data_IF_001954105439
#
_entry.id   IF_001954105439
#
_cell.length_a   1.000
_cell.length_b   1.000
_cell.length_c   1.000
_cell.angle_alpha   90.00
_cell.angle_beta   90.00
_cell.angle_gamma   90.00
#
_symmetry.space_group_name_H-M   'P 1'
#
loop_
_entity.id
_entity.type
_entity.pdbx_description
1 polymer ?
#
# COMPACT_ATOMS: atom_id res chain seq x y z
N UNK A 1 23.87 -4.12 -0.67
CA UNK A 1 23.67 -3.25 -1.39
C UNK A 1 24.06 -1.98 -1.19
N UNK A 2 25.09 -0.89 -1.68
CA UNK A 2 26.11 -0.19 -1.20
C UNK A 2 25.13 1.24 -1.37
N UNK A 3 24.62 1.62 -0.50
CA UNK A 3 23.61 2.78 -0.04
C UNK A 3 24.86 4.43 -0.80
N UNK A 4 24.54 4.84 -1.88
CA UNK A 4 25.30 6.32 -1.83
C UNK A 4 24.29 7.44 -0.81
N UNK A 5 25.51 8.17 0.16
CA UNK A 5 24.95 9.21 0.47
C UNK A 5 24.55 10.49 0.25
N UNK A 6 22.76 10.46 -0.38
CA UNK A 6 22.45 11.85 -1.17
C UNK A 6 21.25 11.25 -1.62
N UNK A 7 21.11 9.88 -1.93
CA UNK A 7 20.00 9.63 -2.19
C UNK A 7 18.99 9.83 -1.39
N UNK A 8 17.60 10.24 -1.48
CA UNK A 8 16.38 10.73 -0.74
C UNK A 8 15.89 9.17 -0.38
N UNK A 9 15.64 8.80 0.74
CA UNK A 9 15.10 7.11 0.81
C UNK A 9 12.96 7.35 0.50
N UNK A 10 12.66 8.13 0.14
CA UNK A 10 11.61 8.91 0.39
C UNK A 10 10.90 9.41 -0.91
N UNK A 11 9.92 9.72 -1.49
CA UNK A 11 9.89 10.18 -2.89
C UNK A 11 8.21 11.05 -2.07
N UNK A 12 8.55 12.35 -2.38
CA UNK A 12 6.77 12.97 -2.07
C UNK A 12 6.01 13.15 -3.51
N UNK A 13 4.90 12.35 -3.69
CA UNK A 13 4.02 12.86 -4.57
C UNK A 13 2.83 13.50 -4.23
N UNK A 14 2.42 14.82 -5.48
CA UNK A 14 1.64 15.51 -4.95
C UNK A 14 0.53 15.08 -5.95
N UNK A 15 -0.85 14.72 -5.89
CA UNK A 15 -2.20 14.86 -6.37
C UNK A 15 -2.63 15.90 -6.43
N UNK A 16 -3.25 16.14 -8.24
CA UNK A 16 -3.94 16.94 -8.07
C UNK A 16 -5.49 17.02 -7.47
N UNK A 17 -6.43 18.06 -7.82
CA UNK A 17 -7.61 17.48 -7.46
C UNK A 17 -8.36 16.85 -7.95
N UNK A 18 -8.52 16.45 -9.29
CA UNK A 18 -8.64 15.82 -10.15
C UNK A 18 -8.61 14.32 -9.72
N UNK A 19 -7.35 14.15 -9.25
CA UNK A 19 -6.84 12.53 -9.21
C UNK A 19 -7.57 12.48 -7.73
N UNK A 20 -7.48 13.35 -6.59
CA UNK A 20 -7.96 13.12 -5.20
C UNK A 20 -9.59 13.19 -5.48
N UNK A 21 -10.05 13.38 -6.66
CA UNK A 21 -11.79 13.29 -6.98
C UNK A 21 -11.96 11.89 -7.38
N UNK A 22 -10.65 11.67 -8.33
CA UNK A 22 -10.80 9.86 -8.77
C UNK A 22 -10.75 8.77 -7.46
N UNK A 23 -9.89 9.25 -6.81
CA UNK A 23 -10.10 8.33 -5.15
C UNK A 23 -10.69 8.03 -4.89
N UNK A 24 -11.91 9.19 -4.49
CA UNK A 24 -13.19 9.33 -3.95
C UNK A 24 -14.15 8.35 -4.66
N UNK A 25 -14.70 8.42 -6.40
CA UNK A 25 -14.90 7.17 -6.92
C UNK A 25 -14.61 6.35 -6.52
N UNK A 26 -12.74 5.85 -6.36
CA UNK A 26 -12.46 4.63 -6.45
C UNK A 26 -13.00 3.78 -4.97
N UNK A 27 -13.07 4.81 -3.80
CA UNK A 27 -13.53 4.44 -2.40
C UNK A 27 -15.12 3.83 -2.86
N UNK A 28 -15.64 4.51 -3.27
CA UNK A 28 -17.36 4.54 -3.70
C UNK A 28 -17.55 3.11 -4.06
N UNK A 29 -17.11 2.88 -5.26
CA UNK A 29 -16.76 1.31 -6.24
C UNK A 29 -16.23 0.37 -5.45
N UNK A 30 -15.45 0.66 -4.23
CA UNK A 30 -14.90 -0.47 -3.52
C UNK A 30 -16.13 -0.83 -2.58
N UNK A 31 -16.49 0.43 -2.28
CA UNK A 31 -17.62 0.21 -0.77
C UNK A 31 -18.71 -0.57 -1.74
N UNK A 32 -18.91 -0.24 -3.10
CA UNK A 32 -20.53 -0.79 -3.63
C UNK A 32 -19.80 -2.59 -3.79
N UNK A 33 -18.65 -2.76 -4.16
CA UNK A 33 -18.47 -4.03 -4.64
C UNK A 33 -18.34 -4.89 -3.45
N UNK A 34 -17.89 -4.41 -2.38
CA UNK A 34 -17.91 -5.38 -0.84
C UNK A 34 -18.97 -5.49 -0.53
N UNK A 35 -20.29 -4.74 -0.88
CA UNK A 35 -21.58 -5.09 -0.17
C UNK A 35 -22.18 -6.28 -1.14
N UNK A 36 -21.76 -6.13 -2.27
CA UNK A 36 -22.28 -7.53 -3.36
C UNK A 36 -21.97 -8.73 -3.42
N UNK A 37 -20.71 -8.45 -2.90
CA UNK A 37 -19.70 -9.94 -2.67
C UNK A 37 -20.37 -11.01 -1.27
N UNK A 38 -20.96 -9.64 -0.55
CA UNK A 38 -21.46 -10.10 0.81
C UNK A 38 -20.16 -10.48 1.50
N UNK A 39 -19.63 -10.22 0.96
CA UNK A 39 -18.07 -9.71 2.09
C UNK A 39 -18.69 -8.71 3.36
N UNK A 40 -18.09 -9.42 4.46
CA UNK A 40 -18.55 -8.70 5.80
C UNK A 40 -16.94 -7.92 5.96
N UNK A 41 -17.27 -6.58 4.90
CA UNK A 41 -16.91 -5.35 5.34
C UNK A 41 -16.00 -5.04 6.58
N UNK A 42 -14.89 -5.78 6.81
CA UNK A 42 -14.14 -6.24 8.06
C UNK A 42 -14.71 -5.65 9.07
N UNK A 43 -15.34 -6.18 10.26
CA UNK A 43 -16.11 -6.19 11.57
C UNK A 43 -15.59 -4.45 12.17
N UNK A 44 -15.67 -3.84 11.69
CA UNK A 44 -15.63 -2.20 12.34
C UNK A 44 -16.83 -1.42 11.89
N UNK A 45 -17.35 -1.37 13.21
CA UNK A 45 -18.82 -0.59 13.86
C UNK A 45 -18.92 0.40 13.03
N UNK A 46 -17.69 1.23 12.31
CA UNK A 46 -17.76 2.87 12.11
C UNK A 46 -17.12 2.73 10.39
N UNK A 47 -18.71 2.33 9.50
CA UNK A 47 -18.48 2.68 8.16
C UNK A 47 -17.78 4.05 7.64
N UNK A 48 -17.43 4.90 8.71
CA UNK A 48 -16.87 5.77 8.19
C UNK A 48 -15.38 5.49 8.33
N UNK A 49 -15.00 4.94 8.97
CA UNK A 49 -13.25 4.77 9.63
C UNK A 49 -13.46 3.38 8.24
N UNK A 50 -13.95 2.86 7.20
CA UNK A 50 -13.77 2.06 6.25
C UNK A 50 -13.25 2.80 5.00
N UNK A 51 -14.50 3.58 4.91
CA UNK A 51 -14.45 4.47 4.18
C UNK A 51 -12.95 5.30 4.38
N UNK A 52 -12.62 5.67 5.13
CA UNK A 52 -11.87 6.65 5.01
C UNK A 52 -10.36 5.92 4.87
N UNK A 53 -10.24 4.39 5.42
CA UNK A 53 -9.40 3.42 4.60
C UNK A 53 -8.79 2.80 3.42
N UNK A 54 -10.22 3.14 2.91
CA UNK A 54 -10.50 2.60 1.35
C UNK A 54 -10.01 3.67 0.77
N UNK A 55 -10.13 5.20 1.06
CA UNK A 55 -9.38 5.87 0.56
C UNK A 55 -8.29 6.43 0.53
N UNK A 56 -7.76 6.56 1.72
CA UNK A 56 -6.49 6.65 2.28
C UNK A 56 -5.74 5.53 1.05
N UNK A 57 -5.97 4.44 1.11
CA UNK A 57 -5.34 3.44 0.69
C UNK A 57 -5.25 3.71 -1.08
N UNK A 58 -6.91 4.03 -1.63
CA UNK A 58 -6.16 4.81 -2.99
C UNK A 58 -5.34 5.83 -3.50
N UNK A 59 -5.33 6.92 -2.62
CA UNK A 59 -4.40 7.88 -2.62
C UNK A 59 -2.83 7.52 -2.92
N UNK A 60 -2.61 6.28 -1.77
CA UNK A 60 -1.61 5.70 -2.34
C UNK A 60 -1.35 4.76 -3.37
N UNK A 61 -1.99 4.30 -3.74
CA UNK A 61 -1.81 3.69 -4.68
C UNK A 61 -1.68 4.60 -5.97
N UNK A 62 -2.61 5.38 -6.04
CA UNK A 62 -2.62 5.99 -7.04
C UNK A 62 -0.99 7.24 -7.33
N UNK A 63 -0.57 7.50 -6.07
CA UNK A 63 0.80 7.97 -5.59
C UNK A 63 1.87 7.10 -6.27
N UNK A 64 1.82 5.76 -6.13
CA UNK A 64 2.83 5.16 -6.19
C UNK A 64 3.01 4.84 -7.94
N UNK A 65 1.63 4.87 -8.70
CA UNK A 65 1.02 4.50 -9.89
C UNK A 65 1.96 6.31 -11.06
N UNK A 66 1.67 7.26 -10.43
CA UNK A 66 2.12 8.38 -10.90
C UNK A 66 3.52 8.05 -10.77
N UNK A 67 4.27 7.75 -9.55
CA UNK A 67 5.99 7.63 -9.44
C UNK A 67 6.38 6.35 -10.25
N UNK A 68 5.65 5.46 -10.42
CA UNK A 68 6.40 4.36 -11.12
C UNK A 68 6.28 4.35 -12.73
N UNK A 69 4.66 5.18 -13.04
CA UNK A 69 4.10 4.97 -14.33
C UNK A 69 3.61 3.42 -14.39
N UNK A 70 3.08 2.48 -13.46
CA UNK A 70 2.57 1.55 -13.25
C UNK A 70 0.93 1.55 -13.02
N UNK A 71 0.03 1.39 -14.27
CA UNK A 71 -0.98 1.63 -13.84
C UNK A 71 -1.47 1.00 -12.44
N UNK A 72 -2.97 1.82 -12.02
CA UNK A 72 -3.42 1.45 -10.76
C UNK A 72 -4.79 0.17 -11.42
N UNK A 73 -5.32 -0.79 -10.71
CA UNK A 73 -6.16 -1.38 -10.56
C UNK A 73 -7.37 -0.83 -10.00
N UNK A 74 -7.71 0.30 -10.59
CA UNK A 74 -9.03 0.78 -10.45
C UNK A 74 -10.06 0.42 -10.84
N UNK A 75 -11.20 0.57 -10.03
CA UNK A 75 -12.45 0.39 -10.64
C UNK A 75 -12.56 -1.06 -11.62
N UNK A 76 -11.62 -1.99 -11.22
CA UNK A 76 -11.73 -3.60 -11.59
C UNK A 76 -12.32 -4.52 -10.39
N UNK A 77 -13.07 -5.12 -10.71
CA UNK A 77 -13.44 -6.08 -9.66
C UNK A 77 -12.61 -6.33 -8.42
N UNK A 78 -12.53 -6.73 -7.67
CA UNK A 78 -11.83 -7.30 -6.55
C UNK A 78 -11.67 -8.70 -6.95
N UNK A 79 -10.38 -8.92 -6.63
CA UNK A 79 -10.06 -10.54 -6.98
C UNK A 79 -8.88 -10.71 -5.92
N UNK A 80 -9.33 -11.15 -5.26
CA UNK A 80 -8.28 -12.09 -3.80
C UNK A 80 -6.63 -12.20 -4.36
N UNK A 81 -5.71 -11.64 -3.76
CA UNK A 81 -4.52 -11.84 -3.77
C UNK A 81 -4.20 -10.84 -5.04
N UNK A 82 -4.41 -10.27 -5.76
CA UNK A 82 -4.39 -9.19 -6.74
C UNK A 82 -3.20 -8.10 -6.13
N UNK A 83 -1.98 -7.33 -6.63
CA UNK A 83 -1.55 -6.20 -5.87
C UNK A 83 -2.31 -5.11 -6.73
N UNK A 84 -1.92 -4.04 -6.05
CA UNK A 84 -2.48 -2.61 -6.24
C UNK A 84 -2.26 -1.96 -7.32
N UNK A 85 -1.11 -1.91 -7.69
CA UNK A 85 -0.43 -1.42 -8.66
C UNK A 85 0.74 -2.12 -9.54
N UNK A 86 0.50 -3.02 -10.93
CA UNK A 86 1.20 -3.92 -10.73
C UNK A 86 1.34 -5.29 -10.10
N UNK A 87 2.59 -5.76 -9.85
CA UNK A 87 3.13 -6.43 -8.69
C UNK A 87 3.58 -6.22 -7.34
N UNK A 88 3.06 -4.59 -7.22
CA UNK A 88 3.09 -4.02 -5.81
C UNK A 88 1.86 -3.49 -4.87
N UNK A 89 2.42 -4.33 -3.97
CA UNK A 89 0.94 -4.22 -3.01
C UNK A 89 1.15 -3.09 -1.71
N UNK A 90 0.20 -2.08 -1.74
CA UNK A 90 0.74 -0.56 -1.31
C UNK A 90 -0.15 -0.81 -0.27
N UNK A 91 0.70 -0.43 0.78
CA UNK A 91 0.15 0.11 2.48
C UNK A 91 0.39 1.76 3.10
N UNK A 92 -0.85 2.29 2.94
CA UNK A 92 -0.71 3.47 3.27
C UNK A 92 -1.42 4.33 4.71
N UNK A 93 -0.53 4.83 5.24
CA UNK A 93 -0.97 5.81 6.47
C UNK A 93 -1.37 6.51 6.13
N UNK A 94 -2.66 7.06 7.08
CA UNK A 94 -3.42 8.41 7.41
C UNK A 94 -2.44 9.19 8.07
N UNK A 95 -2.88 10.37 7.83
CA UNK A 95 -2.43 11.39 8.48
C UNK A 95 -2.35 11.63 10.21
N UNK A 96 -1.08 11.93 10.32
CA UNK A 96 -0.61 11.53 12.15
C UNK A 96 -0.74 10.11 12.46
N UNK A 97 -0.66 8.88 11.86
CA UNK A 97 -0.51 7.95 11.66
C UNK A 97 1.17 7.24 11.72
N UNK A 98 2.06 6.63 11.77
CA UNK A 98 2.74 6.08 12.29
C UNK A 98 2.84 4.42 12.39
N UNK A 99 2.43 4.03 11.07
CA UNK A 99 3.17 2.08 11.40
C UNK A 99 4.29 1.59 10.59
N UNK A 100 4.74 0.74 10.94
CA UNK A 100 5.48 -0.02 10.14
C UNK A 100 4.61 -0.57 8.82
N UNK A 101 5.55 -1.03 7.87
CA UNK A 101 4.76 -1.92 6.82
C UNK A 101 4.01 -2.94 6.70
N UNK A 102 2.61 -3.25 6.54
CA UNK A 102 2.21 -4.13 7.51
C UNK A 102 2.01 -5.11 5.73
N UNK A 103 2.05 -6.72 6.41
CA UNK A 103 2.26 -7.61 4.99
C UNK A 103 1.10 -8.60 5.74
N UNK A 104 0.80 -9.51 5.12
CA UNK A 104 -0.02 -10.87 5.54
C UNK A 104 0.53 -12.13 4.74
N UNK A 105 0.23 -12.82 5.57
CA UNK A 105 0.72 -14.36 4.82
C UNK A 105 -0.42 -14.83 3.67
N UNK A 106 -1.10 -14.17 3.24
CA UNK A 106 -2.05 -14.29 2.41
C UNK A 106 -1.59 -13.55 0.90
N UNK A 107 -1.11 -12.49 1.22
CA UNK A 107 -0.31 -11.91 0.13
C UNK A 107 0.97 -12.40 -0.35
N UNK A 108 0.68 -13.61 -0.76
CA UNK A 108 1.94 -14.09 -1.10
C UNK A 108 2.20 -13.95 -2.85
N UNK A 109 1.25 -14.01 -3.10
CA UNK A 109 1.42 -13.31 -5.11
C UNK A 109 1.75 -12.19 -5.31
N UNK A 110 2.36 -11.16 -4.54
CA UNK A 110 2.84 -10.13 -4.52
C UNK A 110 4.43 -10.10 -4.49
N UNK A 111 5.11 -9.40 -5.55
CA UNK A 111 6.39 -9.29 -5.29
C UNK A 111 7.10 -8.15 -4.89
N UNK A 112 6.38 -7.29 -4.52
CA UNK A 112 6.58 -5.97 -3.80
C UNK A 112 5.93 -5.37 -2.63
N UNK A 113 6.20 -5.03 -1.98
CA UNK A 113 5.69 -3.68 -1.18
C UNK A 113 5.83 -2.70 -0.82
N UNK A 114 5.01 -1.66 -0.91
CA UNK A 114 4.83 -0.09 -0.49
C UNK A 114 4.51 0.45 0.42
N UNK A 115 5.42 1.19 1.51
CA UNK A 115 4.72 1.98 2.63
C UNK A 115 4.67 3.43 2.16
N UNK A 116 3.55 3.87 1.56
CA UNK A 116 2.88 5.16 1.66
C UNK A 116 2.37 6.07 2.64
N UNK A 117 2.54 6.92 3.07
CA UNK A 117 1.68 8.26 3.64
C UNK A 117 1.02 9.69 3.88
N UNK A 118 -0.37 9.49 3.79
CA UNK A 118 -0.40 10.61 3.46
C UNK A 118 0.08 12.18 4.13
N UNK A 119 0.50 13.15 4.12
CA UNK A 119 0.77 14.17 4.39
C UNK A 119 0.01 15.05 4.98
N UNK A 120 -0.97 15.77 3.61
CA UNK A 120 -1.65 16.39 3.97
C UNK A 120 -3.03 15.95 2.81
N UNK A 121 -3.71 16.55 3.42
CA UNK A 121 -5.07 16.49 2.08
C UNK A 121 -5.78 17.88 2.60
N UNK A 122 -6.02 18.67 1.17
CA UNK A 122 -6.78 20.21 0.94
C UNK A 122 -7.48 19.80 -0.42
N UNK A 123 -7.40 20.52 -1.23
CA UNK A 123 -7.95 20.36 -2.83
C UNK A 123 -7.71 18.92 -2.93
N UNK A 124 -5.87 19.34 -3.08
CA UNK A 124 -5.11 18.19 -3.53
C UNK A 124 -4.58 17.57 -2.55
N UNK A 125 -3.43 16.54 -2.44
CA UNK A 125 -2.86 15.56 -1.72
C UNK A 125 -1.54 15.42 -2.11
N UNK A 126 -0.90 15.49 -0.73
CA UNK A 126 0.57 15.09 -0.79
C UNK A 126 0.78 13.79 0.25
N UNK A 127 1.45 12.70 -0.77
CA UNK A 127 1.96 11.30 -0.33
C UNK A 127 3.77 11.23 -0.86
N UNK A 128 3.81 10.70 0.42
CA UNK A 128 5.11 10.54 1.39
C UNK A 128 4.73 9.27 0.31
N UNK A 129 5.82 8.14 -0.55
CA UNK A 129 6.12 7.11 -0.65
C UNK A 129 7.82 6.46 0.25
N UNK A 130 7.24 5.80 1.49
CA UNK A 130 8.77 6.15 2.34
C UNK A 130 9.67 5.09 2.22
N UNK A 131 9.56 4.10 1.00
CA UNK A 131 10.12 2.90 0.59
C UNK A 131 9.10 1.80 0.60
N UNK A 132 10.00 0.84 -0.22
CA UNK A 132 9.18 -0.37 -0.53
C UNK A 132 10.28 -1.40 0.08
N UNK A 133 10.06 -3.00 0.10
CA UNK A 133 10.80 -4.31 0.53
C UNK A 133 9.86 -5.25 -0.35
N UNK A 134 10.62 -6.00 -1.01
CA UNK A 134 10.43 -7.29 -1.27
C UNK A 134 9.36 -8.31 -0.32
N UNK A 135 8.93 -9.25 -0.81
CA UNK A 135 7.42 -9.92 -0.11
C UNK A 135 8.21 -10.84 0.81
N UNK A 136 9.34 -11.48 0.46
CA UNK A 136 10.22 -12.39 1.39
C UNK A 136 11.46 -11.30 2.47
N UNK A 137 11.62 -10.28 2.00
CA UNK A 137 12.13 -9.64 2.92
C UNK A 137 11.32 -8.69 4.07
N UNK A 138 9.48 -9.31 3.68
CA UNK A 138 8.58 -8.53 5.18
C UNK A 138 8.45 -9.79 5.83
N UNK A 139 8.78 -10.80 5.81
CA UNK A 139 8.13 -12.41 6.81
C UNK A 139 9.86 -12.59 6.87
N UNK A 140 10.82 -12.04 6.34
CA UNK A 140 12.12 -12.22 6.81
C UNK A 140 12.74 -11.73 7.95
N UNK A 141 12.47 -10.59 8.18
CA UNK A 141 13.07 -9.54 8.89
C UNK A 141 11.94 -8.30 9.85
N UNK A 142 10.41 -8.26 9.53
CA UNK A 142 9.16 -7.87 10.08
C UNK A 142 9.16 -8.83 11.06
N UNK A 143 8.31 -8.31 11.97
CA UNK A 143 7.72 -8.76 13.08
C UNK A 143 6.24 -9.00 13.07
N UNK A 144 5.73 -10.34 13.73
CA UNK A 144 4.00 -10.39 13.95
C UNK A 144 3.91 -9.42 14.98
N UNK A 145 3.10 -8.96 14.96
CA UNK A 145 1.67 -7.74 15.36
C UNK A 145 1.02 -8.73 16.28
N UNK A 146 1.76 -8.67 17.76
CA UNK A 146 1.44 -9.22 18.75
C UNK A 146 0.69 -8.51 19.74
N UNK A 147 0.67 -7.18 19.61
CA UNK A 147 -0.48 -6.21 20.41
C UNK A 147 -1.73 -6.71 21.19
N UNK A 148 -2.19 -7.79 20.68
CA UNK A 148 -4.03 -7.52 20.98
C UNK A 148 -4.15 -9.02 20.97
N UNK A 149 -2.51 -10.10 20.79
CA UNK A 149 -2.97 -11.66 21.24
C UNK A 149 -1.66 -11.94 21.85
N UNK A 150 -1.63 -12.73 22.66
CA UNK A 150 -0.74 -13.46 23.29
C UNK A 150 0.37 -14.26 22.85
N UNK A 151 -0.37 -15.23 21.61
CA UNK A 151 -0.48 -15.64 20.85
C UNK A 151 -0.49 -15.42 19.14
N UNK A 152 0.57 -16.11 17.94
CA UNK A 152 0.02 -15.82 16.77
C UNK A 152 -0.85 -16.29 16.30
N UNK A 153 -1.96 -15.57 15.76
CA UNK A 153 -3.23 -15.67 15.39
C UNK A 153 -3.40 -15.80 13.82
N UNK A 154 -3.66 -16.99 13.31
CA UNK A 154 -3.76 -16.73 11.79
C UNK A 154 -4.46 -15.76 10.99
N UNK A 155 -3.98 -14.87 10.17
CA UNK A 155 -4.27 -13.52 9.70
C UNK A 155 -4.01 -12.19 10.39
N UNK A 156 -2.74 -12.30 11.64
CA UNK A 156 -1.92 -11.02 12.27
C UNK A 156 -0.77 -10.74 11.19
N UNK A 157 -1.31 -9.58 11.23
CA UNK A 157 -0.10 -8.88 10.34
C UNK A 157 1.49 -8.66 10.63
N UNK A 158 2.21 -8.94 9.90
CA UNK A 158 3.82 -9.11 9.91
C UNK A 158 4.01 -7.54 9.92
N UNK A 159 4.80 -6.86 10.72
CA UNK A 159 5.13 -4.85 10.65
C UNK A 159 6.92 -5.18 10.49
N UNK A 160 7.17 -4.56 9.14
CA UNK A 160 8.31 -4.31 8.86
C UNK A 160 8.66 -2.75 9.03
N UNK A 161 9.78 -2.81 10.07
CA UNK A 161 10.65 -1.61 10.52
C UNK A 161 10.63 -0.33 9.24
N UNK A 162 10.48 0.83 9.19
CA UNK A 162 10.71 1.85 8.12
C UNK A 162 11.79 1.61 8.06
N UNK A 163 13.48 1.27 8.96
CA UNK A 163 14.37 0.95 8.32
C UNK A 163 15.27 0.23 7.55
N UNK A 164 13.92 -0.95 7.71
CA UNK A 164 14.55 -2.22 6.49
C UNK A 164 13.99 -1.59 5.37
N UNK A 165 13.28 -0.87 4.87
CA UNK A 165 12.87 -0.29 3.62
C UNK A 165 14.15 -0.12 2.71
N UNK A 166 13.84 -0.12 1.63
CA UNK A 166 14.74 -0.23 0.16
C UNK A 166 14.50 1.66 -0.13
N UNK A 167 15.08 2.23 -0.95
CA UNK A 167 14.92 3.19 -1.47
C UNK A 167 14.25 3.59 -2.62
N UNK A 168 12.92 4.37 -2.90
CA UNK A 168 11.76 4.45 -3.55
C UNK A 168 12.69 4.15 -4.83
N UNK A 169 13.34 5.14 -5.12
CA UNK A 169 14.21 5.32 -6.64
C UNK A 169 14.97 4.09 -7.39
N UNK A 170 14.96 3.13 -6.55
CA UNK A 170 14.73 2.15 -6.73
C UNK A 170 13.99 1.11 -7.31
N UNK A 171 12.78 1.10 -6.89
CA UNK A 171 11.78 0.25 -6.87
C UNK A 171 11.39 -0.12 -8.42
N UNK A 172 11.39 1.14 -9.41
CA UNK A 172 11.01 1.14 -10.67
C UNK A 172 11.87 -0.17 -11.72
N UNK A 173 13.09 0.08 -11.58
CA UNK A 173 14.13 -1.00 -12.19
C UNK A 173 14.06 -2.24 -11.94
N UNK A 174 13.74 -2.43 -10.42
CA UNK A 174 13.56 -3.45 -9.85
C UNK A 174 12.26 -4.38 -10.45
N UNK A 175 10.87 -3.72 -10.57
CA UNK A 175 9.78 -4.34 -11.03
C UNK A 175 9.78 -4.66 -12.38
N UNK A 176 10.53 -3.61 -13.00
CA UNK A 176 11.01 -4.29 -14.65
C UNK A 176 11.76 -5.57 -14.59
N UNK A 177 12.70 -5.75 -13.28
CA UNK A 177 13.39 -6.99 -13.65
C UNK A 177 12.71 -7.93 -13.30
N UNK A 178 11.46 -7.81 -12.36
CA UNK A 178 10.84 -8.68 -11.84
C UNK A 178 9.86 -9.26 -12.59
N UNK A 179 9.21 -8.55 -13.52
CA UNK A 179 8.00 -8.95 -14.85
C UNK A 179 8.51 -9.90 -15.91
N UNK A 180 9.84 -9.83 -16.23
CA UNK A 180 10.80 -11.05 -17.05
C UNK A 180 10.48 -12.41 -16.60
N UNK A 181 10.30 -12.58 -15.27
CA UNK A 181 10.37 -13.65 -14.16
C UNK A 181 8.83 -14.13 -13.83
N UNK A 182 7.93 -13.22 -13.71
CA UNK A 182 6.13 -13.27 -13.68
C UNK A 182 5.51 -13.87 -15.01
N UNK A 183 5.95 -13.30 -15.91
CA UNK A 183 5.60 -13.73 -17.35
C UNK A 183 6.05 -15.00 -17.98
#
# INVERSE_FOLDING_TARGET
VTWWPGDPKHVDVTLQPWEVRLCLDEMEHRGKNARQLGARVGFDPNEERVRRGHFVGALGELATSNFTGIETNFFEPFVKGRADVGLIEVRTCDIGKNYGLRGYETDVDHAFYVLARLLRLEEGAVVRLEGWAWTHEMFSYGKPKLDWAPHRVKGQPWILHPNYLQAMTTLKKQHLLAERFYT
#
